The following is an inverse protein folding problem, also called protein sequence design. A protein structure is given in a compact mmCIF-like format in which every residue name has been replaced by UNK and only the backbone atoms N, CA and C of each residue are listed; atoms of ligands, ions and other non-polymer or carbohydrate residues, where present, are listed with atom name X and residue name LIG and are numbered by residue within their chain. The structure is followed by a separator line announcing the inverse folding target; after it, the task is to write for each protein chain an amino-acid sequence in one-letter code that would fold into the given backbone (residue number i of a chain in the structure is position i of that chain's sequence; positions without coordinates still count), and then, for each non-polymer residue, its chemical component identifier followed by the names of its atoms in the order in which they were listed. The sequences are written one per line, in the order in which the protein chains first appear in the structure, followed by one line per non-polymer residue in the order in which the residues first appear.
data_IF_403769692134
#
_entry.id   IF_403769692134
#
_cell.length_a   1.000
_cell.length_b   1.000
_cell.length_c   1.000
_cell.angle_alpha   90.00
_cell.angle_beta   90.00
_cell.angle_gamma   90.00
#
_symmetry.space_group_name_H-M   'P 1'
#
loop_
_entity.id
_entity.type
_entity.pdbx_description
1 polymer ?
#
# COMPACT_ATOMS: atom_id res chain seq x y z
N UNK A 1 1.17 28.01 -7.68
CA UNK A 1 0.90 26.83 -8.88
C UNK A 1 1.81 25.48 -8.48
N UNK A 2 1.45 24.20 -7.52
CA UNK A 2 2.69 23.48 -7.77
C UNK A 2 2.76 22.62 -9.38
N UNK A 3 3.87 23.32 -10.17
CA UNK A 3 4.36 22.15 -11.35
C UNK A 3 3.91 20.78 -10.88
N UNK A 4 3.07 20.72 -12.15
CA UNK A 4 2.78 19.06 -12.75
C UNK A 4 3.87 18.43 -12.91
N UNK A 5 4.27 17.51 -12.06
CA UNK A 5 5.25 16.80 -12.96
C UNK A 5 4.72 15.47 -13.75
N UNK A 6 4.75 15.77 -14.59
CA UNK A 6 4.59 14.68 -15.83
C UNK A 6 5.78 13.90 -15.88
N UNK A 7 5.64 12.97 -15.12
CA UNK A 7 6.30 11.91 -14.91
C UNK A 7 5.93 10.11 -15.85
N UNK A 8 6.38 10.54 -16.60
CA UNK A 8 6.05 8.95 -17.56
C UNK A 8 6.20 7.67 -16.55
N UNK A 9 5.70 8.24 -15.28
CA UNK A 9 5.65 6.59 -14.50
C UNK A 9 4.74 6.06 -13.45
N UNK A 10 4.50 4.73 -13.47
CA UNK A 10 3.00 4.92 -12.42
C UNK A 10 3.63 5.36 -10.81
N UNK A 11 2.50 5.64 -10.19
CA UNK A 11 1.94 5.34 -9.00
C UNK A 11 0.87 4.42 -8.60
N UNK A 12 1.61 3.33 -8.36
CA UNK A 12 0.85 1.76 -8.14
C UNK A 12 0.51 1.64 -6.68
N UNK A 13 -0.98 1.98 -6.42
CA UNK A 13 -1.47 1.95 -5.04
C UNK A 13 -2.16 0.09 -5.20
N UNK A 14 -1.82 -0.79 -4.13
CA UNK A 14 -2.14 -1.88 -3.87
C UNK A 14 -2.49 -1.77 -2.25
N UNK A 15 -3.97 -1.91 -2.24
CA UNK A 15 -5.03 -1.86 -1.01
C UNK A 15 -5.80 -3.21 -0.78
N UNK A 16 -5.92 -3.79 0.47
CA UNK A 16 -7.14 -4.31 1.10
C UNK A 16 -7.58 -4.31 2.18
N UNK A 17 -8.42 -5.71 2.44
CA UNK A 17 -8.71 -5.52 3.97
C UNK A 17 -7.11 -6.44 4.53
N UNK A 18 -6.96 -6.04 5.94
CA UNK A 18 -6.46 -6.79 6.92
C UNK A 18 -6.38 -8.13 6.46
N UNK A 19 -5.11 -8.70 6.20
CA UNK A 19 -4.82 -10.32 6.08
C UNK A 19 -5.31 -10.99 4.66
N UNK A 20 -5.55 -9.86 3.55
CA UNK A 20 -5.93 -10.66 2.39
C UNK A 20 -4.50 -10.54 1.52
N UNK A 21 -3.30 -10.93 2.37
CA UNK A 21 -1.69 -11.21 1.72
C UNK A 21 -1.03 -9.98 0.84
N UNK A 22 -1.83 -8.77 1.09
CA UNK A 22 -1.09 -7.31 0.70
C UNK A 22 0.59 -7.34 0.46
N UNK A 23 0.88 -7.42 1.78
CA UNK A 23 2.41 -7.00 1.59
C UNK A 23 3.20 -8.30 1.16
N UNK A 24 2.34 -9.48 1.25
CA UNK A 24 3.36 -10.36 0.25
C UNK A 24 3.28 -10.48 -1.11
N UNK A 25 1.89 -9.96 -1.75
CA UNK A 25 1.88 -9.40 -3.06
C UNK A 25 2.80 -8.56 -3.74
N UNK A 26 3.20 -7.03 -2.76
CA UNK A 26 4.21 -6.31 -2.52
C UNK A 26 5.54 -7.02 -2.71
N UNK A 27 5.86 -7.38 -1.88
CA UNK A 27 6.90 -8.12 -1.70
C UNK A 27 7.18 -8.62 -2.98
N UNK A 28 6.65 -9.90 -3.67
CA UNK A 28 6.83 -10.60 -4.70
C UNK A 28 7.01 -9.82 -5.72
N UNK A 29 6.29 -8.63 -6.02
CA UNK A 29 6.30 -7.43 -7.68
C UNK A 29 7.31 -6.87 -7.43
N UNK A 30 8.15 -6.86 -5.77
CA UNK A 30 9.21 -5.97 -5.98
C UNK A 30 10.60 -7.02 -6.45
N UNK A 31 10.49 -8.16 -6.14
CA UNK A 31 11.60 -9.51 -6.43
C UNK A 31 11.43 -9.43 -7.97
N UNK A 32 9.98 -9.81 -8.31
CA UNK A 32 9.79 -9.66 -10.02
C UNK A 32 10.21 -8.52 -11.10
N UNK A 33 10.20 -7.24 -10.33
CA UNK A 33 10.33 -6.68 -11.45
C UNK A 33 11.28 -5.41 -10.59
N UNK A 34 12.40 -4.64 -11.13
CA UNK A 34 13.38 -4.11 -10.54
C UNK A 34 13.01 -2.76 -10.98
N UNK A 35 12.21 -2.36 -12.11
CA UNK A 35 11.69 -1.63 -12.10
C UNK A 35 10.39 -0.51 -11.15
N UNK A 36 10.43 -1.81 -10.15
CA UNK A 36 9.85 -0.61 -9.18
C UNK A 36 10.66 -0.46 -7.94
N UNK A 37 10.13 0.67 -7.70
CA UNK A 37 10.73 1.09 -5.68
C UNK A 37 9.47 0.62 -4.84
N UNK A 38 9.14 0.63 -3.46
CA UNK A 38 8.49 0.44 -2.94
C UNK A 38 8.46 1.97 -2.27
N UNK A 39 7.20 2.43 -1.76
CA UNK A 39 7.36 3.53 -0.69
C UNK A 39 7.02 3.20 0.87
N UNK A 40 8.17 3.11 1.24
CA UNK A 40 8.82 2.92 2.40
C UNK A 40 8.41 4.02 3.39
N UNK A 41 6.75 3.68 4.08
CA UNK A 41 6.16 4.39 5.02
C UNK A 41 6.59 4.46 6.46
N UNK A 42 6.28 6.00 7.12
CA UNK A 42 6.68 6.23 8.64
C UNK A 42 5.87 5.78 9.02
N UNK A 43 5.72 4.95 10.06
CA UNK A 43 5.01 4.79 11.45
C UNK A 43 5.21 4.54 12.62
N UNK A 44 4.24 4.77 13.49
CA UNK A 44 4.48 5.17 15.11
C UNK A 44 4.23 3.51 16.02
N UNK A 45 3.61 3.09 15.06
CA UNK A 45 3.62 1.51 15.11
C UNK A 45 5.21 0.84 16.06
N UNK A 46 5.59 0.66 17.30
CA UNK A 46 6.16 -0.49 17.14
C UNK A 46 6.55 -1.49 16.20
N UNK A 47 8.09 -1.56 15.97
CA UNK A 47 8.30 -2.81 14.87
C UNK A 47 7.81 -4.47 15.25
N UNK A 48 7.64 -5.08 14.88
CA UNK A 48 7.70 -6.71 15.26
C UNK A 48 9.20 -7.03 15.07
N UNK A 49 9.09 -8.61 15.58
CA UNK A 49 10.70 -9.23 15.83
C UNK A 49 11.68 -9.22 14.26
N UNK A 50 10.95 -9.26 13.33
CA UNK A 50 10.92 -9.88 11.82
C UNK A 50 10.83 -8.61 11.04
N UNK A 51 11.19 -7.04 11.41
CA UNK A 51 10.54 -6.05 10.98
C UNK A 51 11.91 -5.26 11.05
N UNK A 52 12.68 -4.38 9.68
CA UNK A 52 13.44 -3.74 9.72
C UNK A 52 13.35 -2.48 9.47
N UNK A 53 13.79 -1.47 10.54
CA UNK A 53 14.17 0.03 10.27
C UNK A 53 14.79 0.46 8.89
N UNK A 54 14.06 0.96 7.97
CA UNK A 54 14.18 1.24 7.06
C UNK A 54 13.89 1.19 5.60
N UNK A 55 13.34 -0.55 5.83
CA UNK A 55 13.46 -1.34 5.14
C UNK A 55 11.58 -1.76 4.82
N UNK A 56 11.38 -1.98 6.07
CA UNK A 56 9.58 -2.26 5.58
C UNK A 56 8.71 -1.55 6.36
N UNK A 57 9.61 -0.68 7.31
CA UNK A 57 8.95 0.65 7.56
C UNK A 57 10.12 1.64 8.42
N UNK A 58 9.97 2.96 8.38
CA UNK A 58 10.62 4.03 8.81
C UNK A 58 10.02 4.06 10.08
N UNK A 59 10.78 3.51 11.38
CA UNK A 59 9.75 3.51 13.13
C UNK A 59 10.01 4.84 13.64
N UNK A 60 9.32 6.05 13.85
CA UNK A 60 9.41 7.20 14.43
C UNK A 60 8.58 7.36 15.83
N UNK A 61 9.19 8.10 16.57
CA UNK A 61 7.97 8.35 17.66
C UNK A 61 6.67 9.38 16.99
N UNK A 62 5.96 9.52 17.86
CA UNK A 62 4.53 10.12 17.65
C UNK A 62 4.99 11.63 17.07
N UNK A 63 5.34 12.49 17.70
CA UNK A 63 5.74 13.53 18.20
C UNK A 63 6.46 13.94 17.04
N UNK A 64 7.61 13.37 16.23
CA UNK A 64 8.13 13.66 15.16
C UNK A 64 7.19 12.89 13.82
N UNK A 65 6.38 12.42 13.88
CA UNK A 65 5.28 11.79 13.20
C UNK A 65 4.29 13.19 12.55
N UNK A 66 3.55 13.74 13.95
CA UNK A 66 3.06 14.74 13.74
C UNK A 66 4.03 15.98 13.37
N UNK A 67 4.73 16.33 13.77
CA UNK A 67 5.67 17.60 13.21
C UNK A 67 5.77 17.45 11.82
N UNK A 68 6.01 16.25 11.26
CA UNK A 68 5.94 15.61 9.73
C UNK A 68 4.56 16.23 9.32
N UNK A 69 3.31 16.12 9.48
CA UNK A 69 2.23 16.64 9.23
C UNK A 69 2.23 18.30 9.36
N UNK A 70 2.38 18.45 10.15
CA UNK A 70 2.61 20.03 10.54
C UNK A 70 3.21 20.70 9.26
N UNK A 71 4.34 19.94 8.70
CA UNK A 71 4.99 20.64 7.92
C UNK A 71 4.75 20.35 6.46
N UNK A 72 3.47 19.43 6.27
CA UNK A 72 3.25 18.72 4.82
C UNK A 72 4.41 18.11 4.24
N UNK A 73 4.89 17.69 5.15
CA UNK A 73 6.24 16.40 4.35
C UNK A 73 4.98 15.07 4.01
N UNK A 74 4.16 14.59 3.99
CA UNK A 74 3.11 13.51 3.86
C UNK A 74 2.16 13.39 2.78
N UNK A 75 2.39 13.17 1.64
CA UNK A 75 1.84 12.80 0.30
C UNK A 75 0.37 11.75 0.98
N UNK A 76 0.42 11.18 1.78
CA UNK A 76 -0.60 10.34 2.21
C UNK A 76 -0.48 10.30 3.60
N UNK A 77 -1.37 10.13 4.75
CA UNK A 77 -0.98 9.43 5.45
C UNK A 77 -2.82 9.26 6.49
N UNK A 78 -2.32 8.18 7.25
CA UNK A 78 -3.82 7.20 8.06
C UNK A 78 -3.31 7.19 9.06
N UNK A 79 -4.68 7.31 10.50
CA UNK A 79 -4.70 6.84 11.90
C UNK A 79 -5.21 4.99 11.56
N UNK A 80 -4.27 3.49 11.48
CA UNK A 80 -4.97 2.50 11.32
C UNK A 80 -5.07 1.48 12.60
N UNK A 81 -5.40 1.07 13.48
CA UNK A 81 -5.74 0.40 15.11
C UNK A 81 -4.85 1.78 15.55
N UNK A 82 -5.30 2.77 15.87
CA UNK A 82 -4.60 4.10 16.72
C UNK A 82 -3.21 4.26 16.22
N UNK A 83 -2.36 3.64 15.56
CA UNK A 83 -1.00 4.08 15.17
C UNK A 83 -0.61 5.04 13.52
N UNK A 84 -0.12 5.87 13.33
CA UNK A 84 0.05 6.19 12.28
C UNK A 84 0.95 5.90 11.43
N UNK A 85 0.34 5.94 9.82
CA UNK A 85 1.30 4.82 8.57
C UNK A 85 1.48 6.34 7.46
N UNK A 86 2.25 7.03 7.28
CA UNK A 86 2.14 7.88 6.38
C UNK A 86 3.52 8.08 5.10
N UNK A 87 3.16 8.33 3.99
CA UNK A 87 4.67 8.48 3.08
C UNK A 87 4.72 9.57 2.94
N UNK A 88 6.03 9.78 2.81
CA UNK A 88 6.99 11.22 2.15
C UNK A 88 7.00 11.61 1.07
N UNK A 89 6.37 12.68 0.98
CA UNK A 89 6.27 13.23 -0.85
C UNK A 89 7.35 13.19 -0.95
N UNK A 90 8.89 13.64 -0.72
CA UNK A 90 9.91 13.45 -1.36
C UNK A 90 10.59 12.68 -1.67
N UNK A 91 10.24 11.18 -1.17
CA UNK A 91 10.92 9.86 -1.68
C UNK A 91 9.93 9.77 -2.73
N UNK A 92 8.54 9.76 -2.99
CA UNK A 92 7.91 9.59 -4.20
C UNK A 92 8.17 9.89 -5.71
N UNK A 93 9.01 11.51 -5.19
CA UNK A 93 9.40 12.74 -6.19
C UNK A 93 10.55 12.02 -6.55
N UNK A 94 11.11 11.65 -5.61
CA UNK A 94 12.81 11.11 -6.16
C UNK A 94 12.90 9.51 -6.89
N UNK A 95 11.95 8.90 -6.38
CA UNK A 95 11.71 7.66 -7.26
C UNK A 95 11.38 7.93 -8.67
N UNK A 96 10.29 8.56 -8.94
CA UNK A 96 10.03 8.69 -10.13
C UNK A 96 11.24 9.77 -11.30
N UNK A 97 11.32 10.72 -10.58
CA UNK A 97 12.74 11.03 -11.34
C UNK A 97 13.84 10.15 -11.47
N UNK A 98 13.58 9.29 -10.81
CA UNK A 98 15.13 8.35 -10.81
C UNK A 98 15.03 7.74 -12.15
N UNK A 99 13.47 7.07 -12.46
CA UNK A 99 12.94 6.78 -13.64
C UNK A 99 12.08 5.06 -13.19
N UNK A 100 11.96 5.03 -11.87
CA UNK A 100 11.16 4.13 -11.43
C UNK A 100 9.89 4.33 -11.36
N UNK A 101 9.21 3.41 -11.11
CA UNK A 101 7.75 3.62 -10.74
C UNK A 101 7.32 3.21 -9.18
N UNK A 102 6.46 3.73 -8.19
CA UNK A 102 6.87 3.67 -7.06
C UNK A 102 5.29 2.78 -6.73
N UNK A 103 5.51 1.92 -5.59
CA UNK A 103 4.64 0.80 -5.16
C UNK A 103 4.06 1.45 -3.69
N UNK A 104 2.99 1.58 -3.40
CA UNK A 104 2.26 2.06 -2.52
C UNK A 104 1.77 0.74 -1.22
N UNK A 105 1.81 0.12 -0.29
CA UNK A 105 1.50 -0.76 0.36
C UNK A 105 0.47 -0.02 1.46
N UNK A 106 -0.58 0.48 1.18
CA UNK A 106 -1.18 1.33 1.92
C UNK A 106 -2.58 1.01 2.01
N UNK A 107 -3.41 1.67 3.14
CA UNK A 107 -5.07 1.30 3.22
C UNK A 107 -5.89 2.39 2.36
N UNK A 108 -7.26 2.27 2.60
CA UNK A 108 -8.03 2.94 1.17
C UNK A 108 -7.71 4.27 1.53
N UNK A 109 -7.76 4.77 2.70
CA UNK A 109 -7.81 6.50 3.38
C UNK A 109 -6.57 6.73 2.88
N UNK A 110 -5.27 6.27 2.46
CA UNK A 110 -4.25 6.73 1.83
C UNK A 110 -4.31 6.95 0.35
N UNK A 111 -4.64 5.98 -0.22
CA UNK A 111 -5.27 5.69 -1.89
C UNK A 111 -5.98 6.87 -2.17
N UNK A 112 -7.23 7.11 -0.85
CA UNK A 112 -8.13 8.54 -1.36
C UNK A 112 -7.31 9.38 -1.33
N UNK A 113 -6.50 9.93 -0.24
CA UNK A 113 -5.72 11.12 -0.63
C UNK A 113 -4.47 11.04 -1.58
N UNK A 114 -3.89 9.88 -2.51
CA UNK A 114 -3.29 9.92 -3.54
C UNK A 114 -3.98 10.33 -5.00
N UNK A 115 -5.15 10.00 -5.00
CA UNK A 115 -6.14 10.17 -5.85
C UNK A 115 -6.46 11.59 -6.14
N UNK A 116 -6.59 11.98 -4.55
CA UNK A 116 -7.07 14.00 -4.97
C UNK A 116 -6.12 14.52 -4.70
N UNK A 117 -4.73 14.11 -4.78
CA UNK A 117 -3.48 14.49 -5.00
C UNK A 117 -3.17 15.29 -6.47
N UNK A 118 -2.18 15.92 -6.98
CA UNK A 118 -1.73 16.30 -8.08
C UNK A 118 -1.07 15.32 -8.53
N UNK A 119 -0.73 14.20 -8.81
CA UNK A 119 0.12 13.35 -9.32
C UNK A 119 -1.03 12.85 -10.48
N UNK A 120 -0.14 12.44 -11.72
CA UNK A 120 -0.96 11.68 -12.59
C UNK A 120 -0.56 10.42 -12.53
N UNK A 121 -0.98 9.73 -13.60
CA UNK A 121 -0.45 8.08 -13.83
C UNK A 121 -0.92 7.30 -12.34
N UNK A 122 -1.36 7.45 -12.02
CA UNK A 122 -1.77 6.69 -10.01
C UNK A 122 -2.58 5.51 -11.35
N UNK A 123 -1.95 4.17 -10.42
CA UNK A 123 -3.22 2.83 -11.14
C UNK A 123 -3.57 2.43 -9.74
N UNK A 124 -4.77 1.86 -9.18
CA UNK A 124 -5.31 1.54 -7.95
C UNK A 124 -5.77 0.36 -8.22
N UNK A 125 -5.77 -0.40 -7.34
CA UNK A 125 -5.41 -2.14 -7.28
C UNK A 125 -6.08 -2.30 -6.43
N UNK A 126 -7.48 -3.22 -5.94
CA UNK A 126 -7.73 -3.66 -4.46
C UNK A 126 -7.72 -5.36 -4.41
N UNK A 127 -6.75 -5.68 -3.60
CA UNK A 127 -6.87 -7.00 -3.58
C UNK A 127 -8.26 -7.77 -2.40
N UNK A 128 -8.85 -8.46 -3.40
CA UNK A 128 -10.26 -8.99 -2.05
C UNK A 128 -9.44 -10.56 -2.14
N UNK A 129 -10.07 -11.15 -0.53
CA UNK A 129 -9.86 -12.57 -0.16
C UNK A 129 -11.13 -12.91 -0.88
N UNK A 130 -11.20 -14.64 -1.00
CA UNK A 130 -11.92 -15.58 -1.75
C UNK A 130 -13.20 -15.52 -0.41
N UNK A 131 -13.10 -14.88 0.49
CA UNK A 131 -14.05 -15.29 1.72
C UNK A 131 -13.76 -14.69 3.08
N UNK A 132 -14.46 -14.10 3.60
CA UNK A 132 -14.24 -13.59 5.15
C UNK A 132 -13.47 -14.44 5.84
N UNK A 133 -14.06 -15.97 5.81
CA UNK A 133 -13.25 -16.95 6.76
C UNK A 133 -11.96 -17.08 6.59
N UNK A 134 -11.20 -17.17 5.46
CA UNK A 134 -9.99 -17.00 4.98
C UNK A 134 -9.51 -16.23 5.18
N UNK A 135 -9.69 -15.00 5.61
CA UNK A 135 -8.85 -13.58 6.40
C UNK A 135 -9.01 -13.97 8.16
N UNK A 136 -9.85 -14.60 8.33
CA UNK A 136 -10.18 -15.10 9.92
C UNK A 136 -8.49 -16.44 10.02
N UNK A 137 -8.91 -17.59 8.84
CA UNK A 137 -7.58 -18.45 9.17
C UNK A 137 -6.21 -17.76 8.62
N UNK A 138 -6.28 -16.81 8.05
CA UNK A 138 -4.41 -15.97 7.95
C UNK A 138 -4.53 -15.39 8.74
N UNK A 139 -5.40 -14.45 9.24
CA UNK A 139 -5.17 -13.60 10.59
C UNK A 139 -4.25 -14.64 12.13
N UNK A 140 -5.28 -15.72 12.06
CA UNK A 140 -4.85 -16.82 13.38
C UNK A 140 -3.74 -17.17 12.85
N UNK A 141 -3.25 -17.57 11.91
CA UNK A 141 -2.05 -18.38 11.52
C UNK A 141 -1.11 -17.38 11.93
N UNK A 142 -1.36 -16.11 11.29
CA UNK A 142 0.02 -14.73 11.14
C UNK A 142 0.20 -14.54 12.97
N UNK A 143 -1.04 -14.77 13.69
CA UNK A 143 -0.61 -14.44 14.55
C UNK A 143 0.21 -15.20 15.63
N UNK A 144 0.29 -16.45 15.40
CA UNK A 144 1.50 -17.37 15.88
C UNK A 144 3.08 -17.09 15.97
N UNK A 145 3.12 -15.82 14.80
CA UNK A 145 4.56 -15.72 14.76
C UNK A 145 4.73 -14.25 14.62
N UNK A 146 3.39 -13.46 14.85
CA UNK A 146 3.54 -11.85 14.99
C UNK A 146 3.43 -11.53 15.95
N UNK A 147 3.26 -12.06 17.12
CA UNK A 147 2.50 -11.58 18.63
C UNK A 147 1.09 -10.89 18.86
N UNK A 148 0.23 -11.09 17.57
CA UNK A 148 -1.54 -10.48 17.72
C UNK A 148 -1.50 -11.23 18.48
N UNK A 149 -2.66 -10.73 19.57
CA UNK A 149 -3.70 -11.21 20.37
C UNK A 149 -4.96 -11.58 19.47
N UNK A 150 -5.74 -12.32 20.53
CA UNK A 150 -7.39 -12.84 20.11
C UNK A 150 -8.11 -11.26 19.79
N UNK A 151 -7.48 -10.23 20.29
CA UNK A 151 -8.04 -9.08 20.69
C UNK A 151 -7.93 -8.22 19.62
N UNK A 152 -6.63 -8.16 18.76
CA UNK A 152 -5.78 -7.56 17.64
C UNK A 152 -6.73 -8.28 16.55
N UNK A 153 -6.74 -9.80 16.57
CA UNK A 153 -7.73 -10.03 15.53
C UNK A 153 -9.50 -10.22 15.01
N UNK A 154 -9.95 -9.96 16.44
CA UNK A 154 -11.39 -9.54 16.52
C UNK A 154 -11.51 -8.22 15.73
N UNK A 155 -10.21 -7.04 15.85
CA UNK A 155 -10.26 -6.14 15.78
C UNK A 155 -10.27 -5.33 14.36
N UNK A 156 -9.36 -6.64 13.88
CA UNK A 156 -9.51 -6.43 12.11
C UNK A 156 -10.36 -7.25 11.46
N UNK A 157 -11.18 -8.02 12.35
CA UNK A 157 -12.41 -8.78 11.52
C UNK A 157 -13.61 -7.76 11.99
N UNK A 158 -13.90 -6.88 12.43
CA UNK A 158 -14.62 -5.75 12.72
C UNK A 158 -14.57 -5.07 11.70
N UNK A 159 -13.68 -4.52 11.60
CA UNK A 159 -13.00 -3.85 9.78
C UNK A 159 -13.07 -4.05 8.71
N UNK A 160 -13.70 -5.52 8.77
CA UNK A 160 -13.13 -6.23 7.14
C UNK A 160 -14.31 -5.48 6.51
N UNK A 161 -15.78 -5.28 6.92
CA UNK A 161 -17.07 -4.62 6.11
C UNK A 161 -16.20 -3.48 5.65
N UNK A 162 -16.24 -2.40 6.88
CA UNK A 162 -15.69 -0.96 6.38
C UNK A 162 -14.68 -1.51 4.72
N UNK A 163 -13.74 -2.10 5.26
CA UNK A 163 -12.74 -2.14 4.31
C UNK A 163 -13.06 -2.81 2.99
N UNK A 164 -13.69 -3.71 2.92
CA UNK A 164 -14.07 -4.01 1.71
C UNK A 164 -15.28 -3.16 0.78
N UNK A 165 -15.48 -2.60 1.85
CA UNK A 165 -16.88 -1.10 0.93
C UNK A 165 -16.06 -0.53 0.53
N UNK A 166 -15.19 -0.48 0.78
CA UNK A 166 -14.16 0.91 -0.84
C UNK A 166 -13.73 0.02 -1.74
N UNK A 167 -13.81 -0.71 -2.04
CA UNK A 167 -13.57 -1.88 -2.99
C UNK A 167 -13.91 -1.33 -4.55
N UNK A 168 -15.20 -0.48 -4.55
CA UNK A 168 -15.30 -0.09 -5.51
C UNK A 168 -14.74 1.51 -6.28
N UNK A 169 -13.87 1.61 -4.93
CA UNK A 169 -13.15 3.04 -5.18
C UNK A 169 -12.14 2.95 -6.31
N UNK A 170 -11.50 1.91 -6.42
CA UNK A 170 -10.59 1.43 -7.56
C UNK A 170 -10.91 1.18 -8.40
N UNK A 171 -9.35 1.03 -9.52
CA UNK A 171 -9.87 0.87 -10.92
C UNK A 171 -9.86 -0.65 -11.00
N UNK A 172 -9.07 -1.34 -10.39
CA UNK A 172 -8.96 -2.64 -10.85
C UNK A 172 -9.43 -3.54 -9.23
N UNK A 173 -9.84 -4.42 -9.35
CA UNK A 173 -10.71 -5.36 -8.09
C UNK A 173 -9.64 -6.95 -8.73
N UNK A 174 -8.82 -7.82 -8.08
CA UNK A 174 -8.27 -8.65 -7.89
C UNK A 174 -8.49 -9.53 -6.57
N UNK A 175 -8.97 -10.63 -7.07
CA UNK A 175 -9.27 -11.85 -6.25
C UNK A 175 -7.95 -12.52 -5.34
N UNK A 176 -6.90 -12.28 -4.41
CA UNK A 176 -6.37 -13.71 -4.03
C UNK A 176 -6.56 -14.73 -3.28
N UNK A 177 -7.32 -15.52 -4.24
CA UNK A 177 -7.75 -17.01 -4.19
C UNK A 177 -6.09 -17.92 -4.20
N UNK A 178 -5.68 -17.80 -5.69
CA UNK A 178 -4.51 -18.75 -5.66
C UNK A 178 -3.38 -17.29 -6.12
N UNK A 179 -2.07 -17.29 -4.96
CA UNK A 179 -1.13 -16.53 -5.22
C UNK A 179 -0.71 -15.88 -6.19
N UNK A 180 -0.38 -17.18 -7.09
CA UNK A 180 0.42 -16.82 -8.44
C UNK A 180 -0.55 -16.34 -9.64
N UNK A 181 -1.41 -16.41 -9.45
CA UNK A 181 -2.50 -16.41 -10.25
C UNK A 181 -3.03 -14.45 -10.21
N UNK A 182 -3.17 -14.13 -9.23
CA UNK A 182 -3.24 -13.15 -8.50
C UNK A 182 -1.93 -11.88 -8.81
N UNK A 183 -0.86 -12.83 -8.37
CA UNK A 183 0.56 -11.95 -8.97
C UNK A 183 0.56 -11.94 -10.45
N UNK A 184 0.31 -12.86 -11.21
CA UNK A 184 0.13 -12.59 -12.52
C UNK A 184 -0.62 -11.79 -13.28
N UNK A 185 -2.07 -11.67 -12.47
CA UNK A 185 -3.19 -10.70 -13.11
C UNK A 185 -2.82 -8.79 -12.70
N UNK A 186 -1.85 -8.82 -11.57
CA UNK A 186 -1.38 -7.25 -11.57
C UNK A 186 -0.48 -7.20 -12.37
N UNK A 187 0.34 -8.12 -12.85
CA UNK A 187 1.57 -7.99 -13.30
C UNK A 187 0.94 -7.52 -14.37
N UNK A 188 0.01 -8.29 -15.43
CA UNK A 188 -0.75 -7.89 -16.77
C UNK A 188 -1.41 -6.15 -16.57
N UNK A 189 -1.55 -5.78 -15.57
CA UNK A 189 -2.20 -4.86 -14.97
C UNK A 189 -1.43 -3.68 -15.16
N UNK A 190 -0.22 -3.66 -14.35
CA UNK A 190 0.92 -2.87 -14.47
C UNK A 190 1.76 -2.56 -16.00
N UNK A 191 1.39 -3.72 -16.77
CA UNK A 191 2.21 -3.46 -17.71
C UNK A 191 1.34 -2.58 -19.07
N UNK A 192 0.12 -3.34 -18.84
CA UNK A 192 -1.11 -2.74 -19.93
C UNK A 192 -0.74 -1.06 -19.11
N UNK A 193 -0.82 -0.48 -18.23
CA UNK A 193 -0.93 1.07 -17.61
C UNK A 193 0.15 1.15 -18.27
N UNK A 194 1.37 0.85 -18.02
CA UNK A 194 2.68 1.44 -18.90
C UNK A 194 2.79 1.40 -20.21
N UNK A 195 2.18 0.68 -20.78
CA UNK A 195 1.98 0.84 -22.32
C UNK A 195 0.62 1.77 -22.82
N UNK A 196 -0.07 2.36 -21.74
CA UNK A 196 -1.00 3.69 -22.29
C UNK A 196 -0.06 4.75 -22.31
N UNK A 197 0.75 4.91 -21.00
CA UNK A 197 1.69 5.72 -20.85
C UNK A 197 2.90 6.30 -21.95
N UNK A 198 3.14 5.04 -22.73
CA UNK A 198 4.47 5.06 -23.43
C UNK A 198 3.54 5.36 -25.21
N UNK A 199 2.24 4.44 -25.32
CA UNK A 199 1.52 4.87 -26.60
C UNK A 199 0.74 6.30 -26.52
N UNK A 200 0.72 7.26 -25.34
CA UNK A 200 0.00 8.25 -25.32
C UNK A 200 0.99 9.78 -25.41
N UNK A 201 1.69 9.37 -26.70
CA UNK A 201 2.27 10.62 -26.92
C UNK A 201 2.23 11.38 -28.51
#
# INVERSE_FOLDING_TARGET
MKNKVDLKKLIIVISSPSGAGKSSICKRLLEDDSGINISISDTTRPPRDNEINGKDYNFIEKDEFERRILNDEYIEYANVFGNYYGSLGKNVVDSLNNGFDILFDIDWQGSLQLKKSNYQNILTIFITPPSKESIYERLKSRAKHSGDNEKAISDRMDMYETEMSHQNEYEYIVENDNFDECIKKIKQIIEEARRKLEGGG
#
